data_IF_572436396295
#
_entry.id   IF_572436396295
#
_cell.length_a   1.000
_cell.length_b   1.000
_cell.length_c   1.000
_cell.angle_alpha   90.00
_cell.angle_beta   90.00
_cell.angle_gamma   90.00
#
_symmetry.space_group_name_H-M   'P 1'
#
loop_
_entity.id
_entity.type
_entity.pdbx_description
1 polymer ?
#
# COMPACT_ATOMS: atom_id res chain seq x y z
N UNK A 1 6.79 -3.43 -15.79
CA UNK A 1 5.73 -3.27 -14.41
C UNK A 1 6.52 -1.79 -13.61
N UNK A 2 5.58 -1.00 -13.26
CA UNK A 2 5.98 -0.06 -12.36
C UNK A 2 6.01 -0.21 -10.84
N UNK A 3 6.88 0.25 -10.24
CA UNK A 3 7.17 -0.44 -8.74
C UNK A 3 7.20 1.38 -8.27
N UNK A 4 6.33 1.51 -7.40
CA UNK A 4 6.40 2.51 -5.82
C UNK A 4 6.33 1.92 -4.67
N UNK A 5 7.50 2.39 -3.86
CA UNK A 5 7.80 2.22 -2.67
C UNK A 5 7.84 3.29 -1.75
N UNK A 6 7.28 2.98 -0.70
CA UNK A 6 7.03 4.10 0.20
C UNK A 6 6.02 3.61 1.38
N UNK A 7 5.40 4.45 2.45
CA UNK A 7 5.24 3.92 3.69
C UNK A 7 4.08 3.16 3.43
N UNK A 8 3.84 2.28 4.35
CA UNK A 8 2.71 1.09 4.07
C UNK A 8 1.20 2.46 4.77
N UNK A 9 0.65 2.46 3.57
CA UNK A 9 -0.34 3.22 3.50
C UNK A 9 -1.97 2.46 4.77
N UNK A 10 -1.68 1.17 4.55
CA UNK A 10 -2.21 0.33 5.55
C UNK A 10 -2.17 0.40 6.85
N UNK A 11 -0.64 0.42 7.27
CA UNK A 11 -0.62 0.75 8.36
C UNK A 11 -0.98 2.20 8.85
N UNK A 12 -0.55 3.24 7.67
CA UNK A 12 -1.25 4.50 8.02
C UNK A 12 -2.37 4.62 8.80
N UNK A 13 -3.37 3.96 8.22
CA UNK A 13 -4.60 3.85 8.10
C UNK A 13 -5.16 4.01 9.78
N UNK A 14 -4.39 2.92 10.17
CA UNK A 14 -4.22 1.94 11.81
C UNK A 14 -4.40 2.83 12.91
N UNK A 15 -3.40 4.45 12.24
CA UNK A 15 -2.98 5.69 13.48
C UNK A 15 -4.87 6.00 13.78
N UNK A 16 -5.70 6.17 13.12
CA UNK A 16 -7.02 6.67 12.75
C UNK A 16 -7.81 5.53 13.56
N UNK A 17 -8.86 6.26 14.36
CA UNK A 17 -10.03 5.42 14.61
C UNK A 17 -10.89 4.76 13.40
N UNK A 18 -11.45 3.51 13.40
CA UNK A 18 -11.82 2.93 12.48
C UNK A 18 -12.99 3.80 12.03
N UNK A 19 -13.55 4.22 12.83
CA UNK A 19 -15.17 5.17 12.24
C UNK A 19 -14.75 6.64 12.05
N UNK A 20 -13.55 6.69 12.22
CA UNK A 20 -13.52 8.69 12.33
C UNK A 20 -13.42 9.29 10.61
N UNK A 21 -13.73 10.51 10.90
CA UNK A 21 -13.83 11.34 9.74
C UNK A 21 -12.45 11.35 9.10
N UNK A 22 -11.69 11.75 10.15
CA UNK A 22 -10.37 11.62 9.10
C UNK A 22 -9.39 10.62 8.81
N UNK A 23 -9.95 9.17 9.12
CA UNK A 23 -10.00 7.88 8.55
C UNK A 23 -10.47 7.43 7.22
N UNK A 24 -11.70 8.09 6.90
CA UNK A 24 -12.33 8.25 5.73
C UNK A 24 -11.33 9.25 4.81
N UNK A 25 -11.13 9.92 5.13
CA UNK A 25 -10.05 11.12 4.27
C UNK A 25 -8.97 10.74 3.92
N UNK A 26 -8.66 10.24 4.83
CA UNK A 26 -7.08 9.52 4.37
C UNK A 26 -7.02 8.10 3.33
N UNK A 27 -8.24 7.78 3.31
CA UNK A 27 -8.85 6.06 2.80
C UNK A 27 -9.16 6.49 1.53
N UNK A 28 -9.83 7.86 1.51
CA UNK A 28 -10.20 8.16 0.19
C UNK A 28 -8.96 8.64 -0.94
N UNK A 29 -8.21 9.61 -0.20
CA UNK A 29 -6.80 9.70 -0.76
C UNK A 29 -5.70 8.81 -1.37
N UNK A 30 -5.70 7.71 -0.14
CA UNK A 30 -4.93 6.82 -0.26
C UNK A 30 -5.62 6.15 -1.77
N UNK A 31 -7.30 5.46 -1.46
CA UNK A 31 -7.73 4.45 -2.74
C UNK A 31 -7.34 5.39 -3.86
N UNK A 32 -7.74 7.02 -4.05
CA UNK A 32 -7.37 7.59 -5.26
C UNK A 32 -6.08 7.10 -5.73
N UNK A 33 -5.06 7.61 -5.08
CA UNK A 33 -3.62 7.49 -5.39
C UNK A 33 -3.07 5.90 -6.00
N UNK A 34 -3.57 5.27 -5.49
CA UNK A 34 -2.95 3.67 -5.23
C UNK A 34 -4.13 2.77 -5.56
N UNK A 35 -5.08 3.23 -6.81
CA UNK A 35 -6.45 2.23 -6.66
C UNK A 35 -5.59 1.56 -8.20
N UNK A 36 -5.02 2.00 -8.57
CA UNK A 36 -3.60 1.53 -9.84
C UNK A 36 -2.92 0.52 -9.47
N UNK A 37 -2.40 0.46 -8.10
CA UNK A 37 -1.20 -0.37 -7.81
C UNK A 37 -1.47 -1.60 -6.50
N UNK A 38 -1.13 -2.62 -6.67
CA UNK A 38 -1.21 -3.80 -5.32
C UNK A 38 -0.42 -3.86 -4.63
N UNK A 39 -0.26 -3.39 -3.11
CA UNK A 39 0.35 -3.67 -2.32
C UNK A 39 1.13 -5.49 -2.66
N UNK A 40 2.74 -5.29 -3.03
CA UNK A 40 3.25 -6.45 -2.61
C UNK A 40 3.65 -6.69 -1.20
N UNK A 41 3.22 -8.40 -0.60
CA UNK A 41 3.86 -8.83 0.70
C UNK A 41 5.24 -9.08 -0.06
N UNK A 42 6.25 -8.55 0.51
CA UNK A 42 7.85 -9.03 1.08
C UNK A 42 7.73 -9.99 1.99
N UNK A 43 8.24 -11.24 1.36
CA UNK A 43 8.68 -12.09 2.05
C UNK A 43 9.82 -12.18 2.24
N UNK A 44 10.41 -12.25 3.09
CA UNK A 44 12.45 -12.19 3.09
C UNK A 44 13.01 -12.32 4.75
N UNK A 45 13.81 -12.92 5.32
CA UNK A 45 14.60 -12.45 6.22
C UNK A 45 15.35 -11.28 6.32
N UNK A 46 15.24 -10.07 7.07
CA UNK A 46 15.86 -8.99 6.83
C UNK A 46 15.20 -7.74 5.93
N UNK A 47 14.07 -7.66 5.72
CA UNK A 47 12.99 -6.57 5.52
C UNK A 47 12.29 -6.75 6.25
N UNK A 48 12.20 -5.14 6.63
CA UNK A 48 11.42 -4.21 7.81
C UNK A 48 11.61 -5.45 9.52
N UNK A 49 12.84 -5.16 9.82
CA UNK A 49 12.67 -5.96 11.34
C UNK A 49 12.20 -4.97 12.44
N UNK A 50 11.47 -5.76 13.75
CA UNK A 50 10.88 -4.57 14.54
C UNK A 50 11.52 -3.13 14.99
N UNK A 51 12.66 -2.58 14.80
CA UNK A 51 13.18 -1.19 14.57
C UNK A 51 12.55 -0.07 13.56
N UNK A 52 12.10 -0.98 12.63
CA UNK A 52 11.44 -0.42 11.47
C UNK A 52 9.50 0.04 11.56
N UNK A 53 9.18 -0.76 12.98
CA UNK A 53 7.95 -0.81 13.17
C UNK A 53 7.09 0.50 13.66
N UNK A 54 7.70 1.90 13.74
CA UNK A 54 7.04 3.02 13.62
C UNK A 54 7.00 3.25 12.68
N UNK A 55 7.83 3.44 11.04
CA UNK A 55 7.29 3.32 10.00
C UNK A 55 6.95 2.40 9.04
N UNK A 56 6.34 1.35 9.11
CA UNK A 56 6.31 0.35 8.39
C UNK A 56 5.97 0.81 6.13
N UNK A 57 7.56 0.40 6.04
CA UNK A 57 7.13 0.80 4.35
C UNK A 57 6.21 -0.68 3.55
N UNK A 58 5.95 -0.47 1.97
CA UNK A 58 5.61 -1.33 1.44
C UNK A 58 5.89 -1.11 0.15
N UNK A 59 5.75 -2.07 -0.55
CA UNK A 59 5.75 -1.93 -1.81
C UNK A 59 4.74 -2.14 -3.33
N UNK A 60 4.37 -1.26 -4.16
CA UNK A 60 3.06 -1.19 -4.35
C UNK A 60 3.65 -1.68 -6.37
N UNK A 61 2.77 -2.47 -6.54
CA UNK A 61 3.17 -3.16 -8.42
C UNK A 61 2.04 -2.27 -8.69
N UNK A 62 2.37 -1.72 -10.20
CA UNK A 62 1.26 -1.34 -10.45
C UNK A 62 0.47 -2.59 -11.33
N UNK A 63 -0.16 -2.98 -11.11
CA UNK A 63 -1.32 -3.60 -12.39
C UNK A 63 -1.16 -3.33 -14.23
N UNK A 64 -0.38 -3.77 -14.75
CA UNK A 64 -0.17 -3.74 -15.92
C UNK A 64 -1.53 -4.39 -16.42
N UNK A 65 -2.88 -3.64 -16.35
CA UNK A 65 -4.24 -3.96 -17.63
C UNK A 65 -2.93 -4.13 -19.24
N UNK A 66 -2.17 -5.02 -19.04
CA UNK A 66 -2.38 -5.57 -20.64
C UNK A 66 -3.41 -6.68 -21.30
N UNK A 67 -4.08 -6.24 -21.61
CA UNK A 67 -4.95 -6.79 -22.16
C UNK A 67 -4.78 -8.67 -22.28
N UNK A 68 -5.95 -9.39 -21.12
CA UNK A 68 -6.44 -10.54 -21.24
C UNK A 68 -7.62 -10.52 -21.80
N UNK A 69 -7.26 -10.34 -23.16
CA UNK A 69 -8.16 -10.33 -24.03
C UNK A 69 -7.93 -10.58 -25.72
N UNK A 70 -7.40 -11.76 -25.78
CA UNK A 70 -6.85 -12.41 -27.34
C UNK A 70 -5.99 -13.29 -26.84
N UNK A 71 -6.86 -14.70 -26.79
CA UNK A 71 -6.93 -15.50 -26.91
C UNK A 71 -8.35 -16.35 -27.35
#
# INVERSE_FOLDING_TARGET
VQYVIGDDFNALLDKWPKYSAERAQVQKVTKAGLGRYQRKAILGTGFWEEIDGAFPMAVYAAQNRVNEKAK
#
